data_IF_185741888209
#
_entry.id   IF_185741888209
#
_cell.length_a   1.000
_cell.length_b   1.000
_cell.length_c   1.000
_cell.angle_alpha   90.00
_cell.angle_beta   90.00
_cell.angle_gamma   90.00
#
_symmetry.space_group_name_H-M   'P 1'
#
loop_
_entity.id
_entity.type
_entity.pdbx_description
1 polymer ?
#
# COMPACT_ATOMS: atom_id res chain seq x y z
N UNK A 1 18.46 -7.04 -54.47
CA UNK A 1 17.97 -7.61 -53.38
C UNK A 1 18.44 -8.79 -52.42
N UNK A 2 18.56 -7.84 -51.10
CA UNK A 2 19.09 -9.02 -50.03
C UNK A 2 18.60 -8.26 -48.94
N UNK A 3 17.13 -9.06 -48.45
CA UNK A 3 16.45 -8.75 -47.14
C UNK A 3 17.72 -10.07 -46.72
N UNK A 4 17.97 -9.19 -45.58
CA UNK A 4 18.35 -10.02 -44.20
C UNK A 4 17.73 -9.14 -42.94
N UNK A 5 16.61 -9.72 -42.64
CA UNK A 5 15.71 -9.35 -41.49
C UNK A 5 16.76 -9.52 -39.19
N UNK A 6 16.79 -8.28 -38.71
CA UNK A 6 17.19 -8.49 -37.76
C UNK A 6 15.60 -9.18 -37.01
N UNK A 7 15.57 -10.45 -36.24
CA UNK A 7 15.11 -10.49 -35.53
C UNK A 7 15.12 -10.19 -34.24
N UNK A 8 14.32 -9.25 -33.45
CA UNK A 8 14.24 -8.60 -32.56
C UNK A 8 13.79 -9.67 -31.62
N UNK A 9 14.44 -9.93 -30.27
CA UNK A 9 13.91 -11.07 -29.55
C UNK A 9 13.64 -10.07 -28.29
N UNK A 10 11.80 -9.92 -28.45
CA UNK A 10 11.42 -9.48 -27.39
C UNK A 10 11.61 -10.70 -26.17
N UNK A 11 11.89 -9.66 -25.11
CA UNK A 11 12.56 -10.91 -23.46
C UNK A 11 10.99 -10.41 -23.21
N UNK A 12 10.04 -11.01 -23.31
CA UNK A 12 8.76 -10.79 -22.34
C UNK A 12 8.71 -11.69 -20.57
N UNK A 13 9.02 -10.34 -19.79
CA UNK A 13 9.49 -10.35 -18.37
C UNK A 13 7.82 -10.74 -17.97
N UNK A 14 7.38 -12.28 -17.73
CA UNK A 14 6.78 -12.60 -17.06
C UNK A 14 6.96 -12.90 -15.60
N UNK A 15 6.71 -11.31 -15.13
CA UNK A 15 6.79 -11.20 -13.86
C UNK A 15 5.50 -11.76 -12.66
N UNK A 16 5.61 -12.77 -12.57
CA UNK A 16 4.77 -13.31 -11.14
C UNK A 16 4.87 -11.86 -10.20
N UNK A 17 3.57 -11.78 -10.20
CA UNK A 17 3.13 -10.82 -9.40
C UNK A 17 2.90 -11.22 -7.95
N UNK A 18 4.09 -11.30 -7.20
CA UNK A 18 3.82 -12.25 -5.94
C UNK A 18 2.88 -10.73 -5.18
N UNK A 19 2.04 -11.76 -4.29
CA UNK A 19 1.29 -10.69 -3.31
C UNK A 19 1.50 -9.53 -2.79
N UNK A 20 1.38 -8.40 -2.69
CA UNK A 20 1.44 -7.47 -1.88
C UNK A 20 0.55 -6.94 -0.55
N UNK A 21 1.16 -6.52 0.16
CA UNK A 21 0.50 -6.59 1.79
C UNK A 21 0.56 -5.08 1.61
N UNK A 22 -0.59 -4.16 2.92
CA UNK A 22 -0.15 -3.78 3.68
C UNK A 22 1.14 -2.62 4.07
N UNK A 23 2.00 -1.90 4.18
CA UNK A 23 3.11 -1.34 4.82
C UNK A 23 3.18 -1.93 6.16
N UNK A 24 4.77 -2.32 6.42
CA UNK A 24 4.33 -2.43 8.02
C UNK A 24 4.55 -1.31 8.59
N UNK A 25 4.44 -0.97 10.06
CA UNK A 25 4.67 -0.06 10.29
C UNK A 25 5.93 0.56 10.52
N UNK A 26 7.07 -0.27 10.66
CA UNK A 26 8.45 0.08 10.19
C UNK A 26 9.03 0.54 9.32
N UNK A 27 8.00 0.35 8.11
CA UNK A 27 8.59 0.73 6.75
C UNK A 27 7.51 2.38 5.83
N UNK A 28 7.12 2.62 6.93
CA UNK A 28 6.43 4.06 6.52
C UNK A 28 7.14 5.33 7.56
N UNK A 29 7.91 5.86 6.24
CA UNK A 29 8.11 7.24 6.89
C UNK A 29 7.29 8.44 6.85
N UNK A 30 7.41 8.89 8.56
CA UNK A 30 6.80 10.38 8.62
C UNK A 30 7.71 11.66 8.15
N UNK A 31 7.11 12.67 7.35
CA UNK A 31 7.84 14.00 7.31
C UNK A 31 6.48 15.03 7.58
N UNK A 32 7.04 16.58 8.35
CA UNK A 32 7.02 17.49 8.15
C UNK A 32 5.73 18.11 7.02
N UNK A 33 4.60 18.56 6.93
CA UNK A 33 4.00 18.58 5.83
C UNK A 33 3.16 20.12 6.15
N UNK A 34 2.92 20.96 6.47
CA UNK A 34 2.62 22.18 6.93
C UNK A 34 2.56 22.02 8.29
N UNK A 35 0.84 21.91 9.23
CA UNK A 35 0.71 22.16 10.09
C UNK A 35 0.63 20.25 11.14
N UNK A 36 0.86 19.37 9.53
CA UNK A 36 0.99 17.81 9.72
C UNK A 36 2.23 17.50 9.30
N UNK A 37 1.46 16.57 9.25
CA UNK A 37 2.45 15.13 8.29
C UNK A 37 2.13 14.53 7.63
N UNK A 38 2.92 14.14 6.16
CA UNK A 38 3.14 13.45 5.16
C UNK A 38 3.25 12.04 6.00
N UNK A 39 2.92 11.39 5.02
CA UNK A 39 3.38 9.40 5.25
C UNK A 39 3.54 9.10 4.10
N UNK A 40 4.68 7.77 3.60
CA UNK A 40 5.14 7.52 2.30
C UNK A 40 5.81 6.04 2.88
N UNK A 41 5.36 4.59 2.24
CA UNK A 41 6.11 3.79 2.35
C UNK A 41 6.31 3.20 0.88
N UNK A 42 7.75 1.81 0.38
CA UNK A 42 7.93 1.68 -0.79
C UNK A 42 6.98 0.97 -0.81
N UNK A 43 6.76 0.90 -2.58
CA UNK A 43 5.84 0.88 -3.69
C UNK A 43 5.01 1.87 -3.76
N UNK A 44 5.38 3.27 -3.35
CA UNK A 44 4.40 4.35 -3.54
C UNK A 44 3.11 4.58 -3.22
N UNK A 45 3.26 3.90 -1.80
CA UNK A 45 2.42 4.21 -0.56
C UNK A 45 2.19 5.94 -0.32
N UNK A 46 1.30 6.57 0.23
CA UNK A 46 0.73 7.70 0.11
C UNK A 46 -0.22 8.60 1.05
N UNK A 47 0.16 8.85 2.38
CA UNK A 47 -0.90 9.43 3.28
C UNK A 47 -0.31 11.12 3.78
N UNK A 48 -1.59 11.49 4.27
CA UNK A 48 -1.58 12.74 5.24
C UNK A 48 -2.33 12.37 6.55
N UNK A 49 -1.82 13.01 7.69
CA UNK A 49 -2.75 13.88 8.74
C UNK A 49 -2.17 14.97 9.25
N UNK A 50 -3.07 16.01 8.70
CA UNK A 50 -2.89 17.96 9.40
C UNK A 50 -2.52 17.91 10.73
N UNK A 51 -3.07 16.98 11.62
CA UNK A 51 -2.94 16.73 13.14
C UNK A 51 -2.42 15.81 13.80
N UNK A 52 -1.57 15.34 13.17
CA UNK A 52 -0.43 14.10 13.21
C UNK A 52 0.42 15.43 13.98
N UNK A 53 1.45 15.17 15.30
CA UNK A 53 2.66 14.89 15.56
C UNK A 53 3.62 14.20 15.40
N UNK A 54 4.98 14.48 15.89
CA UNK A 54 6.35 13.46 15.22
C UNK A 54 5.98 12.24 15.93
N UNK A 55 5.63 12.12 17.24
CA UNK A 55 4.97 11.10 17.98
C UNK A 55 4.42 9.50 17.60
N UNK A 56 3.49 10.51 16.94
CA UNK A 56 2.27 9.46 16.49
C UNK A 56 2.64 8.23 15.55
N UNK A 57 3.82 8.71 14.71
CA UNK A 57 4.28 7.25 14.29
C UNK A 57 4.30 5.81 14.54
N UNK A 58 4.92 6.17 15.85
CA UNK A 58 5.48 5.16 17.24
C UNK A 58 4.08 4.26 17.09
N UNK A 59 3.40 5.08 17.65
CA UNK A 59 1.93 4.37 17.74
C UNK A 59 0.84 3.90 17.00
N UNK A 60 1.46 3.93 15.68
CA UNK A 60 0.61 3.10 14.63
C UNK A 60 0.36 1.58 15.17
N UNK A 61 -0.61 0.98 14.27
CA UNK A 61 -1.38 -0.54 14.30
C UNK A 61 -1.64 -0.62 13.17
N UNK A 62 -1.62 -1.72 12.52
CA UNK A 62 -2.78 -2.09 11.31
C UNK A 62 -4.23 -2.13 11.82
N UNK A 63 -5.11 -1.67 10.83
CA UNK A 63 -6.36 -1.98 11.23
C UNK A 63 -7.49 -2.53 10.51
N UNK A 64 -7.44 -2.09 9.43
CA UNK A 64 -8.27 -2.41 7.97
C UNK A 64 -7.72 -2.12 6.75
N UNK A 65 -7.66 -2.99 5.67
CA UNK A 65 -7.46 -2.73 4.30
C UNK A 65 -8.96 -2.57 3.80
N UNK A 66 -9.02 -1.71 2.13
CA UNK A 66 -9.70 -1.29 1.48
C UNK A 66 -9.37 -1.96 0.34
N UNK A 67 -9.81 -2.52 -0.35
CA UNK A 67 -9.48 -2.81 -2.10
C UNK A 67 -10.91 -1.36 -2.62
N UNK A 68 -10.46 -0.64 -3.77
CA UNK A 68 -11.77 -0.04 -4.52
C UNK A 68 -11.04 -0.22 -5.95
N UNK A 69 -12.34 0.37 -6.78
CA UNK A 69 -11.55 -0.08 -8.30
C UNK A 69 -10.68 0.83 -8.39
N UNK A 70 -9.60 1.49 -7.95
CA UNK A 70 -8.87 2.42 -8.13
C UNK A 70 -7.96 2.30 -7.25
N UNK A 71 -8.07 1.95 -5.95
CA UNK A 71 -6.52 2.10 -4.97
C UNK A 71 -6.86 0.97 -3.65
N UNK A 72 -5.95 0.87 -3.49
CA UNK A 72 -5.92 0.10 -1.94
C UNK A 72 -5.33 1.28 -0.40
N UNK A 73 -6.62 0.91 0.15
CA UNK A 73 -6.70 1.85 1.36
C UNK A 73 -6.22 0.96 2.45
N UNK A 74 -5.13 1.13 3.28
CA UNK A 74 -4.59 0.54 4.41
C UNK A 74 -4.94 1.75 6.02
N UNK A 75 -5.47 1.26 6.82
CA UNK A 75 -5.72 2.54 7.54
C UNK A 75 -4.83 1.54 8.81
N UNK A 76 -4.24 2.45 9.92
CA UNK A 76 -3.43 2.46 10.70
C UNK A 76 -4.55 3.21 11.59
N UNK A 77 -4.73 2.69 13.31
CA UNK A 77 -4.98 3.46 14.23
C UNK A 77 -3.38 4.01 14.88
N UNK A 78 -3.64 4.83 15.12
CA UNK A 78 -2.85 5.89 16.43
C UNK A 78 -3.36 6.41 17.77
N UNK A 79 -3.09 6.75 18.57
CA UNK A 79 -3.00 7.17 19.91
C UNK A 79 -4.10 7.97 19.59
N UNK A 80 -5.13 8.39 20.53
CA UNK A 80 -5.64 9.83 20.42
C UNK A 80 -5.97 10.46 19.03
N UNK A 81 -6.53 9.45 17.96
CA UNK A 81 -7.34 9.96 17.17
C UNK A 81 -6.11 10.03 16.08
N UNK A 82 -4.97 9.95 16.05
CA UNK A 82 -3.49 10.26 15.18
C UNK A 82 -3.34 9.13 14.25
N UNK A 83 -4.22 8.27 13.94
CA UNK A 83 -4.41 7.46 12.83
C UNK A 83 -4.31 8.09 11.35
N UNK A 84 -3.25 7.48 10.30
CA UNK A 84 -3.34 7.70 8.87
C UNK A 84 -3.85 6.57 7.98
N UNK A 85 -4.36 6.89 7.14
CA UNK A 85 -4.17 6.19 5.96
C UNK A 85 -3.83 6.01 4.75
N UNK A 86 -3.39 5.23 4.66
CA UNK A 86 -2.23 5.19 2.69
C UNK A 86 -2.79 4.89 2.26
N UNK A 87 -2.79 4.84 0.98
CA UNK A 87 -2.83 4.94 -0.37
C UNK A 87 -1.78 4.51 -0.89
N UNK A 88 -2.55 2.95 -1.89
CA UNK A 88 -1.59 2.92 -3.32
C UNK A 88 -2.85 2.79 -4.17
N UNK A 89 -2.32 3.98 -5.14
CA UNK A 89 -3.37 3.87 -6.51
C UNK A 89 -2.89 2.75 -7.31
N UNK A 90 -3.87 2.62 -7.90
CA UNK A 90 -4.16 1.24 -8.81
C UNK A 90 -5.35 0.60 -8.62
N UNK A 91 -5.75 -0.42 -9.66
CA UNK A 91 -6.87 -1.17 -9.33
C UNK A 91 -5.99 -2.59 -9.14
N UNK A 92 -6.50 -3.52 -7.36
CA UNK A 92 -6.01 -4.59 -7.16
C UNK A 92 -7.11 -5.77 -7.38
N UNK A 93 -6.49 -6.49 -7.04
CA UNK A 93 -7.76 -8.18 -6.79
C UNK A 93 -7.11 -8.37 -5.45
N UNK A 94 -8.14 -8.69 -4.70
CA UNK A 94 -7.93 -9.07 -3.14
C UNK A 94 -7.11 -11.01 -3.74
N UNK A 95 -6.52 -10.90 -2.75
CA UNK A 95 -5.78 -12.35 -2.61
C UNK A 95 -5.65 -12.99 -1.17
N UNK A 96 -5.82 -12.53 -0.21
CA UNK A 96 -5.59 -13.29 0.73
C UNK A 96 -6.70 -13.49 1.53
N UNK A 97 -7.43 -14.37 2.03
CA UNK A 97 -8.58 -15.08 2.88
C UNK A 97 -9.25 -14.12 3.46
N UNK A 98 -8.57 -13.15 4.38
CA UNK A 98 -8.99 -11.91 4.93
C UNK A 98 -10.35 -11.29 4.77
N UNK A 99 -10.63 -11.44 3.55
CA UNK A 99 -11.21 -10.58 2.55
C UNK A 99 -12.80 -10.43 2.29
N UNK A 100 -13.59 -9.31 2.80
CA UNK A 100 -14.94 -9.75 2.93
C UNK A 100 -15.55 -8.49 2.17
N UNK A 101 -16.21 -8.69 1.09
CA UNK A 101 -16.86 -7.42 -0.08
C UNK A 101 -15.72 -6.18 0.07
N UNK A 102 -14.18 -6.71 -0.26
CA UNK A 102 -13.21 -5.82 -0.54
C UNK A 102 -13.22 -5.14 0.80
N UNK A 103 -13.19 -5.47 1.89
CA UNK A 103 -12.35 -5.16 3.28
C UNK A 103 -11.88 -6.07 3.63
N UNK A 104 -10.93 -6.45 4.55
CA UNK A 104 -10.11 -7.04 5.31
C UNK A 104 -9.91 -6.33 6.82
N UNK A 105 -10.45 -7.07 8.15
CA UNK A 105 -10.10 -6.45 9.14
C UNK A 105 -9.48 -7.49 9.91
N UNK A 106 -8.58 -8.41 9.09
CA UNK A 106 -7.65 -9.65 10.43
C UNK A 106 -6.95 -8.80 10.77
N UNK A 107 -6.13 -9.14 11.76
CA UNK A 107 -5.24 -8.05 12.59
C UNK A 107 -3.83 -9.10 12.14
N UNK A 108 -3.72 -10.33 11.30
CA UNK A 108 -2.41 -10.69 10.18
C UNK A 108 -2.72 -9.66 9.14
N UNK A 109 -1.69 -9.04 8.57
CA UNK A 109 -1.85 -7.96 7.67
C UNK A 109 -1.20 -9.14 6.19
N UNK A 110 -1.22 -10.08 6.62
CA UNK A 110 -1.14 -11.26 5.47
C UNK A 110 -1.99 -11.82 5.01
N UNK A 111 -3.17 -11.93 5.81
CA UNK A 111 -4.31 -12.29 5.60
C UNK A 111 -5.16 -11.08 4.68
N UNK A 112 -4.82 -9.80 4.82
CA UNK A 112 -5.40 -8.82 3.48
C UNK A 112 -4.44 -8.76 2.46
N UNK A 113 -3.42 -9.46 1.96
CA UNK A 113 -2.72 -9.66 0.89
C UNK A 113 -4.16 -9.72 -0.20
N UNK A 114 -3.03 -8.93 -1.74
CA UNK A 114 -3.72 -8.33 -2.89
C UNK A 114 -3.08 -8.37 -4.09
N UNK A 115 -3.26 -7.64 -4.96
CA UNK A 115 -2.39 -8.16 -6.27
C UNK A 115 -2.71 -7.32 -7.53
#
# INVERSE_FOLDING_TARGET
MRTIGTALLALFMVGNAVAATCPSVSSITQKEDGQGYAYSAPGGWEGDNPMASEEDLGSFEFFTAKVTEKSVICRYKGENKSGVSLTLSGARQTAGDGWEDGECTASDVDACAFK
#
